data_IF_624083504514
#
_entry.id   IF_624083504514
#
_cell.length_a   1.000
_cell.length_b   1.000
_cell.length_c   1.000
_cell.angle_alpha   90.00
_cell.angle_beta   90.00
_cell.angle_gamma   90.00
#
_symmetry.space_group_name_H-M   'P 1'
#
loop_
_entity.id
_entity.type
_entity.pdbx_description
1 polymer ?
#
# COMPACT_ATOMS: atom_id res chain seq x y z
N UNK A 1 65.27 -42.26 6.93
CA UNK A 1 63.70 -42.56 6.37
C UNK A 1 62.76 -41.40 7.30
N UNK A 2 63.26 -40.05 6.67
CA UNK A 2 62.28 -38.89 7.16
C UNK A 2 61.68 -37.56 6.34
N UNK A 3 61.64 -37.69 5.74
CA UNK A 3 61.17 -36.84 4.21
C UNK A 3 59.73 -36.77 4.03
N UNK A 4 58.84 -38.37 4.52
CA UNK A 4 57.62 -38.71 4.49
C UNK A 4 56.36 -38.14 5.60
N UNK A 5 56.95 -37.18 6.23
CA UNK A 5 56.14 -37.06 7.66
C UNK A 5 56.11 -35.41 6.92
N UNK A 6 56.64 -34.26 6.45
CA UNK A 6 56.30 -33.08 5.98
C UNK A 6 55.41 -32.89 4.89
N UNK A 7 55.56 -34.26 3.92
CA UNK A 7 54.53 -34.35 2.83
C UNK A 7 53.03 -34.30 3.10
N UNK A 8 53.09 -35.10 4.02
CA UNK A 8 51.48 -35.07 4.89
C UNK A 8 50.98 -34.11 5.78
N UNK A 9 51.31 -33.69 6.17
CA UNK A 9 51.50 -32.45 6.74
C UNK A 9 50.89 -30.95 5.85
N UNK A 10 51.72 -30.45 5.07
CA UNK A 10 51.27 -29.66 4.10
C UNK A 10 50.15 -30.34 3.32
N UNK A 11 49.84 -31.44 3.16
CA UNK A 11 48.55 -31.80 2.28
C UNK A 11 47.42 -31.92 3.18
N UNK A 12 47.72 -31.65 4.63
CA UNK A 12 46.43 -31.51 5.80
C UNK A 12 46.06 -30.28 5.17
N UNK A 13 47.03 -29.61 5.61
CA UNK A 13 47.15 -27.57 5.45
C UNK A 13 46.29 -27.48 4.26
N UNK A 14 46.66 -27.72 3.19
CA UNK A 14 45.87 -27.69 2.27
C UNK A 14 44.47 -27.95 1.95
N UNK A 15 44.11 -28.91 2.63
CA UNK A 15 42.65 -29.61 2.18
C UNK A 15 42.19 -29.31 3.22
N UNK A 16 42.46 -28.37 4.65
CA UNK A 16 41.53 -27.87 5.40
C UNK A 16 41.40 -26.72 5.17
N UNK A 17 42.35 -25.79 4.64
CA UNK A 17 41.64 -24.36 3.95
C UNK A 17 41.09 -24.65 2.75
N UNK A 18 40.98 -25.26 1.81
CA UNK A 18 39.82 -25.89 0.54
C UNK A 18 38.57 -25.94 1.39
N UNK A 19 38.76 -26.65 2.81
CA UNK A 19 37.21 -26.99 3.27
C UNK A 19 36.71 -25.92 4.00
N UNK A 20 37.50 -24.67 4.28
CA UNK A 20 37.33 -23.95 4.92
C UNK A 20 36.85 -22.80 4.00
N UNK A 21 37.12 -22.32 2.71
CA UNK A 21 37.18 -21.43 1.80
C UNK A 21 35.69 -22.20 1.19
N UNK A 22 35.34 -23.22 1.17
CA UNK A 22 34.31 -23.62 0.65
C UNK A 22 33.50 -23.20 1.25
N UNK A 23 33.76 -24.02 2.50
CA UNK A 23 32.51 -23.70 3.79
C UNK A 23 32.23 -21.77 4.09
N UNK A 24 33.27 -20.67 3.32
CA UNK A 24 32.92 -19.51 3.83
C UNK A 24 32.18 -18.81 2.18
N UNK A 25 32.35 -19.71 1.48
CA UNK A 25 31.80 -19.38 -0.28
C UNK A 25 30.16 -19.64 0.32
N UNK A 26 29.90 -20.86 0.54
CA UNK A 26 28.39 -21.67 0.94
C UNK A 26 27.90 -20.54 2.15
N UNK A 27 28.58 -20.33 3.30
CA UNK A 27 28.20 -19.38 3.81
C UNK A 27 27.75 -18.05 3.85
N UNK A 28 28.61 -17.29 2.59
CA UNK A 28 28.28 -15.72 1.68
C UNK A 28 26.81 -16.24 1.06
N UNK A 29 27.39 -17.11 0.04
CA UNK A 29 25.90 -17.85 -0.62
C UNK A 29 24.80 -18.07 -0.24
N UNK A 30 24.95 -18.79 1.04
CA UNK A 30 22.92 -18.70 1.89
C UNK A 30 22.74 -17.61 2.34
N UNK A 31 23.86 -16.73 3.06
CA UNK A 31 23.25 -15.29 3.50
C UNK A 31 22.77 -14.41 2.08
N UNK A 32 23.50 -14.64 1.25
CA UNK A 32 22.93 -13.70 -0.13
C UNK A 32 21.13 -14.23 -0.50
N UNK A 33 21.50 -15.42 -0.06
CA UNK A 33 19.77 -15.90 -0.77
C UNK A 33 18.86 -15.73 0.81
N UNK A 34 18.98 -15.88 1.72
CA UNK A 34 17.91 -15.49 2.38
C UNK A 34 17.63 -13.79 2.82
N UNK A 35 19.16 -12.97 2.56
CA UNK A 35 18.65 -11.50 1.85
C UNK A 35 18.41 -11.20 1.38
N UNK A 36 18.20 -11.65 -0.20
CA UNK A 36 17.15 -11.65 -1.35
C UNK A 36 15.63 -11.97 -1.14
N UNK A 37 15.09 -13.50 -0.43
CA UNK A 37 14.01 -13.89 0.39
C UNK A 37 13.29 -13.01 1.50
N UNK A 38 14.19 -12.40 1.97
CA UNK A 38 13.28 -11.75 3.07
C UNK A 38 12.87 -10.04 2.77
N UNK A 39 13.78 -9.72 1.45
CA UNK A 39 13.57 -8.56 0.74
C UNK A 39 12.01 -8.78 -0.32
N UNK A 40 11.68 -9.92 -1.33
CA UNK A 40 10.74 -10.08 -1.71
C UNK A 40 9.57 -10.09 -0.86
N UNK A 41 9.70 -10.60 0.65
CA UNK A 41 8.57 -11.12 1.55
C UNK A 41 8.60 -9.55 2.01
N UNK A 42 9.11 -8.79 2.37
CA UNK A 42 8.63 -7.77 2.76
C UNK A 42 8.30 -6.98 1.38
N UNK A 43 8.39 -6.46 0.48
CA UNK A 43 8.51 -5.98 -0.60
C UNK A 43 6.48 -6.46 -0.99
N UNK A 44 6.27 -7.87 -0.71
CA UNK A 44 4.96 -8.35 -0.60
C UNK A 44 3.84 -8.18 0.20
N UNK A 45 4.46 -7.54 1.64
CA UNK A 45 4.32 -7.42 2.59
C UNK A 45 3.33 -5.49 2.87
N UNK A 46 4.38 -4.82 1.88
CA UNK A 46 4.35 -3.55 1.74
C UNK A 46 3.30 -3.02 0.76
N UNK A 47 3.19 -4.18 -0.47
CA UNK A 47 2.06 -4.08 -1.56
C UNK A 47 0.49 -4.52 -1.11
N UNK A 48 0.69 -5.48 -0.13
CA UNK A 48 -0.45 -5.65 0.44
C UNK A 48 -0.96 -4.77 1.40
N UNK A 49 -0.14 -3.95 2.13
CA UNK A 49 -0.43 -2.81 2.91
C UNK A 49 -1.09 -1.60 2.12
N UNK A 50 -0.89 -1.58 0.86
CA UNK A 50 -0.55 -0.41 0.43
C UNK A 50 -1.81 -0.60 -0.70
N UNK A 51 -2.28 -1.96 -0.88
CA UNK A 51 -3.60 -2.33 -1.80
C UNK A 51 -4.89 -2.11 -1.04
N UNK A 52 -4.72 -2.42 0.39
CA UNK A 52 -5.45 -2.41 1.22
C UNK A 52 -6.12 -1.29 2.34
N UNK A 53 -4.61 0.11 1.67
CA UNK A 53 -4.99 1.57 2.16
C UNK A 53 -5.98 2.09 0.68
N UNK A 54 -5.81 1.50 -0.29
CA UNK A 54 -5.86 2.00 -1.84
C UNK A 54 -7.55 1.98 -1.86
N UNK A 55 -7.88 0.29 -1.68
CA UNK A 55 -9.33 0.06 -1.69
C UNK A 55 -10.29 0.15 -0.29
N UNK A 56 -9.64 0.89 0.94
CA UNK A 56 -10.38 1.65 1.58
C UNK A 56 -10.79 2.61 2.06
N UNK A 57 -9.82 3.79 0.50
CA UNK A 57 -9.67 5.37 0.28
C UNK A 57 -11.19 4.84 -0.82
N UNK A 58 -10.90 3.78 -1.42
CA UNK A 58 -11.63 4.20 -2.83
C UNK A 58 -13.67 3.91 -1.95
N UNK A 59 -13.41 2.65 -0.74
CA UNK A 59 -14.85 2.42 -0.69
C UNK A 59 -15.12 3.69 0.48
N UNK A 60 -14.17 4.77 1.19
CA UNK A 60 -14.46 5.72 1.63
C UNK A 60 -15.32 6.81 0.49
N UNK A 61 -14.83 7.04 -0.75
CA UNK A 61 -15.40 7.55 -1.84
C UNK A 61 -16.54 7.49 -2.11
N UNK A 62 -17.18 5.80 -2.16
CA UNK A 62 -18.17 5.37 -2.86
C UNK A 62 -19.05 5.55 -1.95
N UNK A 63 -19.00 5.38 -0.11
CA UNK A 63 -19.56 5.85 0.90
C UNK A 63 -20.03 7.20 0.88
N UNK A 64 -18.99 8.03 1.07
CA UNK A 64 -19.61 9.63 0.57
C UNK A 64 -20.63 10.14 -0.39
N UNK A 65 -20.46 9.40 -1.58
CA UNK A 65 -21.46 9.56 -2.29
C UNK A 65 -23.15 8.70 -1.90
N UNK A 66 -22.87 7.92 -1.67
CA UNK A 66 -23.94 7.40 -1.30
C UNK A 66 -24.97 7.94 -0.24
N UNK A 67 -24.35 8.59 0.80
CA UNK A 67 -24.30 9.33 1.81
C UNK A 67 -25.12 10.74 1.30
N UNK A 68 -24.35 11.18 0.18
CA UNK A 68 -25.40 12.55 -0.85
C UNK A 68 -26.40 11.86 -1.15
N UNK A 69 -26.42 11.14 -1.94
CA UNK A 69 -27.25 10.71 -2.86
C UNK A 69 -28.87 10.38 -1.69
N UNK A 70 -28.53 9.30 -0.96
CA UNK A 70 -29.53 9.17 0.29
C UNK A 70 -30.57 10.13 0.79
N UNK A 71 -29.27 11.90 0.60
CA UNK A 71 -30.28 13.41 1.16
C UNK A 71 -30.94 13.94 0.11
N UNK A 72 -31.12 13.21 -1.09
CA UNK A 72 -31.19 14.12 -2.29
C UNK A 72 -30.45 15.31 -2.27
N UNK A 73 -29.32 15.00 -1.64
CA UNK A 73 -27.94 16.25 -1.69
C UNK A 73 -27.11 16.30 -2.94
N UNK A 74 -26.40 17.42 -3.11
CA UNK A 74 -25.60 17.66 -4.03
C UNK A 74 -24.14 18.25 -3.17
N UNK A 75 -22.95 17.52 -3.31
CA UNK A 75 -21.59 18.34 -2.93
C UNK A 75 -21.55 20.02 -2.47
N UNK A 76 -22.48 20.34 -3.66
CA UNK A 76 -22.03 21.82 -3.82
C UNK A 76 -22.64 22.68 -2.24
N UNK A 77 -22.89 21.86 -1.36
CA UNK A 77 -23.63 22.88 -0.23
C UNK A 77 -22.26 22.31 1.02
N UNK A 78 -21.52 21.90 0.41
CA UNK A 78 -20.44 21.04 1.15
C UNK A 78 -20.32 20.08 2.12
N UNK A 79 -21.86 19.36 2.35
CA UNK A 79 -22.16 19.00 3.46
C UNK A 79 -21.16 18.38 4.46
N UNK A 80 -21.04 18.37 5.76
CA UNK A 80 -20.35 17.59 6.01
C UNK A 80 -20.85 16.50 6.54
N UNK A 81 -20.34 15.43 5.83
CA UNK A 81 -20.62 14.12 5.67
C UNK A 81 -20.66 13.55 7.33
N UNK A 82 -21.40 12.34 7.74
CA UNK A 82 -21.70 12.25 8.89
C UNK A 82 -20.33 11.14 9.15
N UNK A 83 -20.19 10.82 10.46
CA UNK A 83 -19.03 10.03 11.09
C UNK A 83 -17.73 9.24 10.22
N UNK A 84 -16.68 9.34 10.49
CA UNK A 84 -15.44 8.48 9.74
C UNK A 84 -16.05 6.87 9.38
N UNK A 85 -15.58 6.54 8.51
CA UNK A 85 -16.20 5.44 8.17
C UNK A 85 -15.09 4.85 8.70
N UNK A 86 -15.38 2.94 9.39
CA UNK A 86 -14.60 1.92 9.49
C UNK A 86 -15.32 0.70 9.34
N UNK A 87 -13.49 0.93 8.45
CA UNK A 87 -13.56 -0.66 7.50
C UNK A 87 -12.45 -2.05 8.28
N UNK A 88 -13.44 -2.24 8.26
CA UNK A 88 -12.38 -3.65 9.62
C UNK A 88 -11.86 -4.72 8.55
N UNK A 89 -10.77 -5.30 8.59
CA UNK A 89 -10.16 -6.33 8.02
C UNK A 89 -9.48 -7.06 9.01
N UNK A 90 -8.95 -8.19 8.61
CA UNK A 90 -8.37 -9.39 9.56
C UNK A 90 -7.24 -8.56 9.65
N UNK A 91 -6.39 -7.70 9.79
CA UNK A 91 -5.39 -7.56 9.85
C UNK A 91 -5.58 -5.94 10.75
N UNK A 92 -6.61 -5.55 10.81
CA UNK A 92 -6.99 -4.60 11.33
C UNK A 92 -8.16 -3.52 11.20
N UNK A 93 -8.65 -2.35 11.97
CA UNK A 93 -9.11 -1.39 11.03
C UNK A 93 -8.79 -0.34 10.52
N UNK A 94 -9.30 0.04 9.68
CA UNK A 94 -8.79 1.52 9.04
C UNK A 94 -9.81 2.21 9.12
N UNK A 95 -10.00 3.70 9.36
CA UNK A 95 -10.73 4.72 9.59
C UNK A 95 -10.91 5.42 8.48
N UNK A 96 -11.54 6.11 8.00
CA UNK A 96 -11.48 6.62 6.56
C UNK A 96 -12.23 8.12 7.04
N UNK A 97 -11.54 9.29 6.90
CA UNK A 97 -12.22 10.05 6.60
C UNK A 97 -12.58 11.12 5.46
N UNK A 98 -13.75 11.19 5.27
CA UNK A 98 -14.40 11.86 4.06
C UNK A 98 -14.56 13.35 3.78
N UNK A 99 -13.98 14.26 3.01
CA UNK A 99 -14.35 15.68 3.27
C UNK A 99 -14.88 16.08 1.79
N UNK A 100 -16.12 16.67 1.57
CA UNK A 100 -16.34 17.12 0.81
C UNK A 100 -16.25 18.78 0.25
N UNK A 101 -15.99 19.31 -1.19
CA UNK A 101 -15.16 20.78 -1.58
C UNK A 101 -16.47 20.77 -2.64
N UNK A 102 -16.71 22.11 -2.46
CA UNK A 102 -17.74 22.63 -4.04
C UNK A 102 -16.89 22.45 -5.03
N UNK A 103 -17.42 22.43 -5.56
CA UNK A 103 -16.29 22.69 -6.92
C UNK A 103 -17.33 24.03 -7.96
N UNK A 104 -16.98 24.39 -8.98
CA UNK A 104 -17.59 25.30 -9.96
C UNK A 104 -17.67 24.89 -11.39
N UNK A 105 -19.01 24.57 -12.04
CA UNK A 105 -20.18 25.12 -11.70
C UNK A 105 -20.86 24.37 -10.59
N UNK A 106 -21.57 24.85 -9.75
CA UNK A 106 -22.35 24.26 -8.36
C UNK A 106 -23.86 24.21 -8.42
N UNK A 107 -24.07 24.26 -9.35
CA UNK A 107 -25.58 24.13 -9.77
C UNK A 107 -26.12 23.65 -10.91
N UNK A 108 -27.04 23.72 -11.20
CA UNK A 108 -27.67 22.73 -12.54
C UNK A 108 -27.19 21.68 -12.74
N UNK A 109 -27.11 21.08 -14.31
CA UNK A 109 -26.88 19.94 -14.69
C UNK A 109 -25.12 20.51 -14.67
N UNK A 110 -24.76 19.22 -14.57
CA UNK A 110 -23.29 19.81 -14.53
C UNK A 110 -22.48 20.65 -13.49
N UNK A 111 -23.33 20.39 -12.63
CA UNK A 111 -22.67 20.95 -11.25
C UNK A 111 -21.17 19.95 -10.65
N UNK A 112 -20.31 19.98 -10.35
CA UNK A 112 -19.22 19.49 -9.82
C UNK A 112 -18.81 19.81 -8.27
N UNK A 113 -18.18 18.98 -7.54
CA UNK A 113 -17.21 18.70 -6.07
C UNK A 113 -16.63 18.13 -6.01
N UNK A 114 -15.84 18.19 -5.22
CA UNK A 114 -14.49 17.27 -4.97
C UNK A 114 -14.55 16.73 -3.57
N UNK A 115 -14.46 15.41 -3.48
CA UNK A 115 -13.99 14.68 -2.63
C UNK A 115 -12.74 14.60 -1.87
N UNK A 116 -12.27 14.30 -0.93
CA UNK A 116 -10.90 14.31 -0.59
C UNK A 116 -11.09 12.98 0.71
N UNK A 117 -10.53 11.68 0.50
CA UNK A 117 -11.03 10.60 1.29
C UNK A 117 -9.43 10.58 1.83
N UNK A 118 -9.04 10.62 3.62
CA UNK A 118 -8.14 10.24 4.05
C UNK A 118 -8.07 9.13 4.91
N UNK A 119 -7.22 8.66 5.79
CA UNK A 119 -7.26 8.01 6.66
C UNK A 119 -5.92 8.10 7.39
N UNK A 120 -6.06 8.65 9.11
CA UNK A 120 -4.91 8.61 9.58
C UNK A 120 -4.02 7.58 9.87
N UNK A 121 -4.51 6.57 9.42
CA UNK A 121 -3.58 4.88 9.55
C UNK A 121 -2.69 4.86 8.39
N UNK A 122 -2.92 5.29 7.40
CA UNK A 122 -2.53 5.04 6.21
C UNK A 122 -1.80 6.66 5.84
N UNK A 123 -0.89 6.67 4.85
CA UNK A 123 -0.34 7.69 4.20
C UNK A 123 -0.89 8.04 3.07
N UNK A 124 -1.69 7.26 2.55
CA UNK A 124 -2.54 7.16 0.96
C UNK A 124 -3.70 7.89 1.38
N UNK A 125 -4.06 9.22 0.27
CA UNK A 125 -5.14 9.58 0.58
C UNK A 125 -5.62 9.68 -1.11
N UNK A 126 -6.95 9.92 -1.11
CA UNK A 126 -7.80 9.50 -2.56
C UNK A 126 -8.59 11.16 -2.40
N UNK A 127 -8.01 11.76 -3.74
CA UNK A 127 -9.00 13.18 -4.53
C UNK A 127 -9.80 12.63 -5.29
N UNK A 128 -10.90 12.98 -5.96
CA UNK A 128 -11.72 12.59 -6.72
C UNK A 128 -12.81 13.58 -6.70
N UNK A 129 -13.20 13.83 -8.10
CA UNK A 129 -14.15 15.11 -8.87
C UNK A 129 -15.25 14.17 -9.33
N UNK A 130 -16.49 14.30 -8.39
CA UNK A 130 -17.67 13.92 -9.19
C UNK A 130 -18.25 14.95 -9.62
N UNK A 131 -19.15 14.65 -11.06
CA UNK A 131 -20.02 15.56 -11.33
C UNK A 131 -21.55 15.43 -11.54
N UNK A 132 -22.60 15.93 -11.22
CA UNK A 132 -24.18 15.36 -11.64
C UNK A 132 -24.58 15.98 -12.87
N UNK A 133 -24.81 14.74 -13.38
CA UNK A 133 -25.59 14.51 -14.56
C UNK A 133 -26.78 14.35 -14.13
N UNK A 134 -27.70 14.89 -14.67
CA UNK A 134 -29.02 14.54 -14.21
C UNK A 134 -29.41 14.41 -12.62
N UNK A 135 -30.09 13.04 -11.98
CA UNK A 135 -30.35 12.71 -11.20
C UNK A 135 -28.93 11.50 -10.45
N UNK A 136 -28.09 11.31 -11.21
CA UNK A 136 -27.15 10.52 -11.03
C UNK A 136 -25.34 11.64 -11.14
N UNK A 137 -24.77 10.85 -9.71
CA UNK A 137 -23.31 11.83 -9.83
C UNK A 137 -22.79 10.29 -10.81
N UNK A 138 -21.72 11.40 -11.16
CA UNK A 138 -20.49 10.16 -11.93
C UNK A 138 -19.07 11.13 -11.40
N UNK A 139 -18.26 9.89 -11.38
CA UNK A 139 -17.11 10.46 -10.69
C UNK A 139 -16.30 10.78 -12.58
N UNK A 140 -16.02 11.75 -12.30
CA UNK A 140 -15.19 12.25 -13.79
C UNK A 140 -13.63 12.14 -13.41
N UNK A 141 -12.91 12.02 -12.30
CA UNK A 141 -11.68 11.60 -12.57
C UNK A 141 -11.53 11.54 -10.97
N UNK A 142 -10.40 10.37 -10.76
CA UNK A 142 -10.48 10.22 -9.32
C UNK A 142 -8.57 10.04 -9.23
N UNK A 143 -7.65 10.23 -8.07
CA UNK A 143 -6.65 10.15 -7.98
C UNK A 143 -5.52 9.78 -6.28
N UNK A 144 -4.97 8.70 -6.52
CA UNK A 144 -4.28 8.01 -5.21
C UNK A 144 -3.25 8.80 -5.29
N UNK A 145 -3.03 9.30 -3.97
CA UNK A 145 -1.80 9.89 -3.89
C UNK A 145 -1.06 8.62 -2.47
#
# INVERSE_FOLDING_TARGET
MLLNSRRRRGQRGQALLLVLVFMAAFLILTWAGLTLAAASFLDLSSVQADTRATVALDAGLAYGMETLDLKNGNGCNAPKLPAPLVLSYPSGAITVNITVTKGSPCKGVGANFSFHVSSPSTSHTLDALVTQTGTVMVITWEQFQ
#
